data_IF_770356374211
#
_entry.id   IF_770356374211
#
_cell.length_a   1.000
_cell.length_b   1.000
_cell.length_c   1.000
_cell.angle_alpha   90.00
_cell.angle_beta   90.00
_cell.angle_gamma   90.00
#
_symmetry.space_group_name_H-M   'P 1'
#
loop_
_entity.id
_entity.type
_entity.pdbx_description
1 polymer ?
#
# COMPACT_ATOMS: atom_id res chain seq x y z
N UNK A 1 17.74 -15.07 -6.06
CA UNK A 1 18.54 -15.24 -7.13
C UNK A 1 18.91 -17.25 -6.95
N UNK A 2 19.10 -17.69 -7.91
CA UNK A 2 19.10 -19.45 -7.79
C UNK A 2 20.39 -19.48 -8.67
N UNK A 3 21.42 -19.84 -8.37
CA UNK A 3 22.63 -20.10 -9.48
C UNK A 3 23.27 -18.94 -10.22
N UNK A 4 22.83 -17.58 -9.66
CA UNK A 4 23.37 -16.03 -10.56
C UNK A 4 22.19 -16.11 -11.61
N UNK A 5 20.47 -16.71 -11.58
CA UNK A 5 19.77 -16.25 -12.21
C UNK A 5 18.64 -15.66 -11.11
N UNK A 6 17.90 -14.77 -11.91
CA UNK A 6 16.42 -14.21 -11.46
C UNK A 6 15.82 -15.63 -11.17
N UNK A 7 14.90 -16.02 -9.90
CA UNK A 7 14.15 -17.11 -9.79
C UNK A 7 12.62 -16.37 -10.14
N UNK A 8 12.31 -16.63 -11.37
CA UNK A 8 10.83 -16.15 -11.58
C UNK A 8 10.03 -16.79 -11.28
N UNK A 9 10.16 -18.18 -10.56
CA UNK A 9 9.00 -18.93 -9.87
C UNK A 9 8.40 -18.21 -8.41
N UNK A 10 9.71 -18.12 -7.92
CA UNK A 10 9.55 -17.03 -6.52
C UNK A 10 8.98 -15.73 -6.57
N UNK A 11 9.49 -14.75 -7.87
CA UNK A 11 8.69 -13.70 -7.97
C UNK A 11 7.18 -13.91 -8.31
N UNK A 12 7.13 -14.55 -9.21
CA UNK A 12 5.23 -14.97 -9.02
C UNK A 12 4.59 -15.27 -7.68
N UNK A 13 4.96 -15.81 -7.05
CA UNK A 13 4.58 -16.79 -5.30
C UNK A 13 4.45 -15.07 -4.92
N UNK A 14 5.85 -14.26 -4.92
CA UNK A 14 5.42 -12.76 -4.19
C UNK A 14 4.69 -11.93 -4.52
N UNK A 15 4.96 -12.03 -5.99
CA UNK A 15 3.17 -10.78 -6.77
C UNK A 15 1.98 -11.43 -6.52
N UNK A 16 1.49 -12.28 -6.36
CA UNK A 16 0.18 -13.50 -6.01
C UNK A 16 0.24 -12.56 -4.34
N UNK A 17 0.99 -12.71 -3.24
CA UNK A 17 1.03 -12.38 -2.03
C UNK A 17 1.03 -10.76 -1.82
N UNK A 18 1.33 -9.89 -3.20
CA UNK A 18 1.60 -8.86 -3.10
C UNK A 18 -0.23 -8.36 -3.52
N UNK A 19 -0.54 -8.68 -4.89
CA UNK A 19 -1.84 -8.66 -5.01
C UNK A 19 -3.34 -8.93 -4.13
N UNK A 20 -2.89 -10.19 -3.62
CA UNK A 20 -4.40 -10.64 -2.28
C UNK A 20 -4.20 -9.44 -1.23
N UNK A 21 -2.75 -9.51 -0.68
CA UNK A 21 -2.52 -8.19 0.77
C UNK A 21 -3.28 -6.66 0.29
N UNK A 22 -2.95 -6.56 -0.79
CA UNK A 22 -3.02 -5.04 -1.24
C UNK A 22 -4.70 -5.27 -1.49
N UNK A 23 -5.64 -5.96 -1.99
CA UNK A 23 -6.76 -6.23 -2.15
C UNK A 23 -7.83 -6.26 -1.10
N UNK A 24 -6.99 -7.08 0.17
CA UNK A 24 -7.45 -6.89 0.92
C UNK A 24 -7.52 -5.51 2.09
N UNK A 25 -6.49 -4.61 2.04
CA UNK A 25 -6.22 -4.15 2.41
C UNK A 25 -7.33 -2.85 1.94
N UNK A 26 -7.68 -2.63 0.58
CA UNK A 26 -8.58 -1.79 -0.17
C UNK A 26 -9.91 -1.99 0.42
N UNK A 27 -10.18 -3.22 0.78
CA UNK A 27 -10.97 -4.04 1.14
C UNK A 27 -11.58 -2.93 2.47
N UNK A 28 -10.60 -3.13 3.60
CA UNK A 28 -10.62 -2.71 4.37
C UNK A 28 -10.65 -1.22 4.77
N UNK A 29 -9.97 -0.54 3.80
CA UNK A 29 -10.24 0.93 3.47
C UNK A 29 -11.49 1.63 3.56
N UNK A 30 -11.85 0.85 2.28
CA UNK A 30 -13.42 1.33 1.73
C UNK A 30 -14.46 1.15 2.96
N UNK A 31 -14.14 0.04 3.23
CA UNK A 31 -15.23 -0.45 4.44
C UNK A 31 -15.35 0.34 5.73
N UNK A 32 -14.07 1.07 6.06
CA UNK A 32 -13.91 1.56 6.88
C UNK A 32 -14.36 3.24 6.83
N UNK A 33 -13.69 3.67 5.80
CA UNK A 33 -14.19 5.14 4.68
C UNK A 33 -15.71 5.12 4.58
N UNK A 34 -16.35 4.35 4.13
CA UNK A 34 -17.87 4.38 3.92
C UNK A 34 -18.57 4.21 5.83
N UNK A 35 -18.12 3.52 6.58
CA UNK A 35 -18.56 3.64 8.19
C UNK A 35 -18.45 4.73 8.49
N UNK A 36 -17.54 5.68 8.31
CA UNK A 36 -17.12 6.33 8.83
C UNK A 36 -17.19 8.12 8.32
N UNK A 37 -17.55 7.81 6.89
CA UNK A 37 -17.55 8.83 6.10
C UNK A 37 -16.64 9.90 5.44
N UNK A 38 -14.91 8.83 5.42
CA UNK A 38 -13.81 9.46 4.91
C UNK A 38 -13.78 9.34 3.57
N UNK A 39 -12.66 9.34 3.41
CA UNK A 39 -12.05 8.78 2.00
C UNK A 39 -10.85 7.78 2.28
N UNK A 40 -11.23 6.71 1.31
CA UNK A 40 -10.31 5.49 1.63
C UNK A 40 -9.05 5.84 0.33
N UNK A 41 -7.79 5.73 0.44
CA UNK A 41 -6.31 5.76 0.13
C UNK A 41 -6.09 4.83 -0.34
N UNK A 42 -6.43 3.55 -1.04
CA UNK A 42 -6.09 2.33 -1.54
C UNK A 42 -4.39 1.53 -1.28
N UNK A 43 -4.08 1.08 -0.69
CA UNK A 43 -2.18 0.40 -1.11
C UNK A 43 -1.85 0.28 -2.39
N UNK A 44 -2.75 -0.14 -3.49
CA UNK A 44 -2.15 -0.28 -4.91
C UNK A 44 -3.29 0.66 -5.65
N UNK A 45 -2.48 1.37 -6.66
CA UNK A 45 -3.06 1.93 -7.70
C UNK A 45 -4.10 1.12 -9.11
N UNK A 46 -3.57 -0.45 -9.21
CA UNK A 46 -3.92 -1.17 -9.69
C UNK A 46 -5.24 -1.25 -10.59
N UNK A 47 -6.43 -0.66 -9.55
CA UNK A 47 -7.61 -0.91 -10.26
C UNK A 47 -7.83 0.57 -10.03
N UNK A 48 -7.28 1.41 -10.31
CA UNK A 48 -7.62 3.30 -10.50
C UNK A 48 -7.20 3.17 -11.79
N UNK A 49 -6.11 2.89 -12.51
CA UNK A 49 -6.37 2.76 -13.94
C UNK A 49 -7.06 2.92 -15.01
N UNK A 50 -7.84 4.05 -15.66
CA UNK A 50 -8.96 4.31 -16.33
C UNK A 50 -10.06 4.89 -15.74
N UNK A 51 -10.22 4.17 -14.72
CA UNK A 51 -11.66 4.97 -14.17
C UNK A 51 -11.68 6.58 -13.29
N UNK A 52 -10.59 7.44 -13.03
CA UNK A 52 -10.46 8.95 -12.96
C UNK A 52 -11.17 9.52 -13.73
N UNK A 53 -12.30 9.57 -13.93
CA UNK A 53 -12.82 10.94 -14.40
C UNK A 53 -12.64 12.95 -14.48
N UNK A 54 -12.35 12.56 -13.14
CA UNK A 54 -12.05 14.15 -12.47
C UNK A 54 -10.46 14.25 -11.83
N UNK A 55 -10.19 15.44 -11.94
CA UNK A 55 -8.96 16.07 -11.03
C UNK A 55 -8.76 15.40 -9.35
N UNK A 56 -9.98 15.39 -9.21
CA UNK A 56 -10.14 15.36 -7.85
C UNK A 56 -10.04 13.84 -7.27
N UNK A 57 -10.03 13.29 -8.12
CA UNK A 57 -10.23 11.54 -8.45
C UNK A 57 -8.98 11.29 -7.92
N UNK A 58 -7.53 12.18 -8.12
CA UNK A 58 -6.19 11.83 -8.41
C UNK A 58 -5.62 12.55 -7.06
N UNK A 59 -6.58 12.95 -6.03
CA UNK A 59 -6.09 13.90 -4.48
C UNK A 59 -5.50 12.61 -3.73
N UNK A 60 -6.20 11.97 -3.50
CA UNK A 60 -5.99 10.41 -2.49
C UNK A 60 -4.37 9.74 -3.18
N UNK A 61 -4.37 9.90 -4.36
CA UNK A 61 -3.29 8.92 -5.19
C UNK A 61 -2.17 10.09 -4.70
N UNK A 62 -2.05 11.33 -4.13
CA UNK A 62 -1.27 12.39 -4.27
C UNK A 62 -0.57 11.83 -2.44
N UNK A 63 -1.21 11.01 -1.70
CA UNK A 63 -0.68 11.25 -0.45
C UNK A 63 0.56 9.65 -0.24
N UNK A 64 1.21 10.15 0.27
CA UNK A 64 2.39 9.16 0.27
C UNK A 64 2.16 8.22 1.61
N UNK A 65 1.49 7.00 1.66
CA UNK A 65 1.75 6.03 3.06
C UNK A 65 2.91 6.11 3.67
N UNK A 66 3.95 6.03 3.49
CA UNK A 66 5.14 6.22 4.14
C UNK A 66 5.18 7.51 5.04
N UNK A 67 4.69 8.50 4.71
CA UNK A 67 4.75 9.77 5.12
C UNK A 67 3.63 9.42 6.13
N UNK A 68 2.53 9.16 6.09
CA UNK A 68 1.30 8.92 6.88
C UNK A 68 2.16 7.64 7.82
N UNK A 69 2.50 6.57 7.85
CA UNK A 69 3.21 5.49 8.65
C UNK A 69 4.02 6.27 9.35
N UNK A 70 4.91 6.88 9.08
CA UNK A 70 6.33 7.73 9.90
C UNK A 70 5.35 8.60 10.86
N UNK A 71 4.50 9.56 10.71
CA UNK A 71 3.63 10.31 11.49
C UNK A 71 2.75 9.95 12.58
N UNK A 72 1.91 8.03 11.99
CA UNK A 72 1.39 7.53 12.53
C UNK A 72 1.72 6.82 13.92
N UNK A 73 2.98 7.23 14.17
CA UNK A 73 4.09 6.24 14.66
C UNK A 73 4.36 4.43 14.13
N UNK A 74 4.10 3.71 12.95
CA UNK A 74 4.34 2.57 12.81
C UNK A 74 5.34 2.04 12.28
N UNK A 75 6.39 2.98 12.14
CA UNK A 75 7.66 3.22 12.19
C UNK A 75 8.66 3.87 11.83
N UNK A 76 10.35 3.52 11.00
CA UNK A 76 10.77 4.81 10.91
C UNK A 76 11.42 4.82 9.29
N UNK A 77 11.58 5.62 8.28
CA UNK A 77 12.46 5.58 7.62
C UNK A 77 13.81 5.04 7.55
N UNK A 78 13.84 3.78 7.21
CA UNK A 78 15.40 2.36 6.63
C UNK A 78 16.02 3.36 5.59
N UNK A 79 17.21 3.02 5.52
CA UNK A 79 18.55 3.68 4.79
C UNK A 79 18.23 2.84 3.52
N UNK A 80 17.23 1.90 3.14
CA UNK A 80 16.33 1.61 1.79
C UNK A 80 15.49 2.28 1.27
N UNK A 81 15.09 3.55 2.06
CA UNK A 81 14.34 4.40 1.69
C UNK A 81 12.56 3.82 2.11
N UNK A 82 12.87 2.39 3.17
CA UNK A 82 11.11 1.91 3.11
C UNK A 82 10.66 1.99 4.36
N UNK A 83 9.45 1.75 5.33
CA UNK A 83 9.61 2.07 6.31
C UNK A 83 10.12 1.17 7.01
N UNK A 84 10.48 0.95 8.35
CA UNK A 84 10.80 -0.07 8.78
C UNK A 84 10.32 -0.27 9.90
N UNK A 85 9.32 -1.41 10.73
CA UNK A 85 8.99 -1.54 11.85
C UNK A 85 9.89 -2.68 12.93
N UNK A 86 9.46 -2.45 14.25
CA UNK A 86 10.53 -3.20 15.20
C UNK A 86 10.03 -4.01 14.85
N UNK A 87 8.93 -4.76 15.23
CA UNK A 87 8.63 -6.23 14.18
C UNK A 87 8.43 -7.15 13.19
N UNK A 88 8.26 -6.03 12.05
CA UNK A 88 8.03 -6.65 10.72
C UNK A 88 9.03 -5.93 9.82
N UNK A 89 9.96 -5.54 10.85
CA UNK A 89 10.87 -5.23 9.37
C UNK A 89 10.34 -4.13 8.65
N UNK A 90 10.67 -4.47 6.99
CA UNK A 90 10.14 -3.20 5.86
C UNK A 90 9.34 -4.60 5.07
N UNK A 91 8.58 -5.23 5.64
CA UNK A 91 7.79 -6.24 5.29
C UNK A 91 6.34 -5.86 5.50
N UNK A 92 5.86 -4.61 5.08
CA UNK A 92 4.61 -4.05 5.55
C UNK A 92 3.76 -3.52 4.32
N UNK A 93 2.48 -3.33 4.53
CA UNK A 93 1.79 -2.61 2.92
C UNK A 93 1.23 -1.75 4.35
N UNK A 94 0.55 -0.23 3.33
CA UNK A 94 -0.33 0.49 4.28
C UNK A 94 -1.74 0.72 2.97
N UNK A 95 -2.52 0.67 3.71
CA UNK A 95 -3.69 1.93 3.05
C UNK A 95 -3.66 2.37 3.80
N UNK A 96 -4.60 3.82 3.87
CA UNK A 96 -4.65 5.17 4.65
C UNK A 96 -6.26 5.29 4.21
N UNK A 97 -6.90 6.52 5.16
CA UNK A 97 -8.43 7.09 5.39
C UNK A 97 -8.25 7.98 5.69
N UNK A 98 -8.79 8.82 5.08
CA UNK A 98 -8.74 10.61 5.15
C UNK A 98 -10.20 10.74 5.78
N UNK A 99 -10.42 11.57 6.89
CA UNK A 99 -11.07 11.90 7.78
C UNK A 99 -11.44 13.24 7.83
#
# INVERSE_FOLDING_TARGET
>A
IVDGKVDKARWNEYAREYEEINGQLDSIARNVAETFGGVPVPATLGGLVGKVAKVEDYYPLTISHRVVAEHAGLGWRGKNGLVVNERYGCALRFASIIT
#
